data_IF_879911773981
#
_entry.id   IF_879911773981
#
_cell.length_a   1.000
_cell.length_b   1.000
_cell.length_c   1.000
_cell.angle_alpha   90.00
_cell.angle_beta   90.00
_cell.angle_gamma   90.00
#
_symmetry.space_group_name_H-M   'P 1'
#
loop_
_entity.id
_entity.type
_entity.pdbx_description
1 polymer ?
#
# COMPACT_ATOMS: atom_id res chain seq x y z
N UNK A 1 24.30 16.05 -29.79
CA UNK A 1 23.49 16.44 -28.74
C UNK A 1 24.32 17.65 -27.41
N UNK A 2 23.89 18.77 -27.52
CA UNK A 2 24.66 19.69 -26.25
C UNK A 2 24.67 19.36 -24.98
N UNK A 3 25.81 19.59 -24.79
CA UNK A 3 25.87 19.07 -22.87
C UNK A 3 24.76 19.83 -22.12
N UNK A 4 24.46 20.87 -22.55
CA UNK A 4 23.44 21.50 -21.20
C UNK A 4 21.91 20.72 -21.68
N UNK A 5 21.50 20.26 -22.88
CA UNK A 5 20.72 19.51 -23.13
C UNK A 5 20.34 18.43 -22.31
N UNK A 6 21.93 17.44 -22.71
CA UNK A 6 21.55 16.21 -21.71
C UNK A 6 21.56 16.40 -20.46
N UNK A 7 22.45 17.40 -19.40
CA UNK A 7 21.89 17.97 -18.09
C UNK A 7 20.38 18.25 -17.66
N UNK A 8 19.64 19.41 -18.46
CA UNK A 8 18.35 19.36 -18.88
C UNK A 8 17.33 18.04 -18.26
N UNK A 9 17.54 17.34 -19.72
CA UNK A 9 17.18 15.72 -19.47
C UNK A 9 17.31 14.97 -18.62
N UNK A 10 18.50 15.17 -18.06
CA UNK A 10 18.79 13.96 -16.72
C UNK A 10 18.33 14.63 -15.47
N UNK A 11 18.03 15.67 -15.57
CA UNK A 11 17.48 16.62 -14.19
C UNK A 11 15.70 16.23 -14.29
N UNK A 12 14.86 16.49 -15.59
CA UNK A 12 13.77 15.86 -15.60
C UNK A 12 13.17 14.41 -15.59
N UNK A 13 14.16 13.56 -16.10
CA UNK A 13 14.35 12.05 -16.10
C UNK A 13 14.30 12.10 -14.41
N UNK A 14 15.15 12.78 -13.47
CA UNK A 14 15.00 12.38 -12.10
C UNK A 14 13.84 12.91 -11.24
N UNK A 15 13.37 14.14 -11.37
CA UNK A 15 12.36 14.65 -11.31
C UNK A 15 11.17 13.36 -11.33
N UNK A 16 10.55 13.05 -12.92
CA UNK A 16 9.44 12.28 -12.65
C UNK A 16 9.86 11.29 -12.37
N UNK A 17 11.34 10.84 -12.27
CA UNK A 17 11.03 9.23 -11.74
C UNK A 17 11.02 9.64 -10.11
N UNK A 18 11.21 10.66 -9.54
CA UNK A 18 10.62 11.03 -7.85
C UNK A 18 9.19 11.08 -7.93
N UNK A 19 8.38 11.55 -8.28
CA UNK A 19 7.22 12.18 -8.43
C UNK A 19 6.64 10.59 -8.60
N UNK A 20 6.55 9.50 -9.93
CA UNK A 20 6.63 7.94 -9.96
C UNK A 20 6.82 7.60 -8.55
N UNK A 21 7.85 7.90 -7.63
CA UNK A 21 8.23 7.21 -6.55
C UNK A 21 6.62 7.65 -5.56
N UNK A 22 6.79 8.61 -4.98
CA UNK A 22 6.01 9.18 -3.80
C UNK A 22 4.68 8.78 -4.62
N UNK A 23 4.01 8.70 -5.53
CA UNK A 23 2.41 8.34 -6.17
C UNK A 23 2.43 6.65 -6.05
N UNK A 24 3.72 6.20 -6.46
CA UNK A 24 3.56 4.58 -5.81
C UNK A 24 3.62 4.00 -4.45
N UNK A 25 4.10 4.97 -3.61
CA UNK A 25 4.04 4.66 -2.40
C UNK A 25 2.49 5.42 -1.64
N UNK A 26 1.87 6.45 -2.11
CA UNK A 26 1.45 6.65 -1.34
C UNK A 26 -0.35 5.74 -2.02
N UNK A 27 0.13 5.05 -2.80
CA UNK A 27 -0.67 4.35 -3.52
C UNK A 27 -0.88 3.02 -1.98
N UNK A 28 0.26 2.67 -1.83
CA UNK A 28 0.16 1.47 -1.15
C UNK A 28 -0.04 1.42 -0.03
N UNK A 29 0.68 2.38 0.57
CA UNK A 29 -0.52 3.56 1.96
C UNK A 29 -1.74 3.65 1.81
N UNK A 30 -2.47 4.41 1.03
CA UNK A 30 -3.79 4.07 0.63
C UNK A 30 -4.24 2.35 0.58
N UNK A 31 -4.35 1.74 0.02
CA UNK A 31 -4.11 0.10 0.06
C UNK A 31 -4.43 -0.33 1.48
N UNK A 32 -3.11 -0.20 2.21
CA UNK A 32 -3.14 -0.81 3.77
C UNK A 32 -3.69 -0.43 4.46
N UNK A 33 -4.46 0.47 4.06
CA UNK A 33 -5.58 1.77 5.04
C UNK A 33 -6.80 1.24 4.62
N UNK A 34 -7.32 0.88 3.43
CA UNK A 34 -8.44 0.07 2.68
C UNK A 34 -8.42 -0.81 3.18
N UNK A 35 -7.17 -1.91 3.29
CA UNK A 35 -7.63 -3.04 3.86
C UNK A 35 -7.80 -2.94 5.53
N UNK A 36 -7.52 -2.52 6.65
CA UNK A 36 -7.49 -1.78 7.50
C UNK A 36 -9.39 -2.04 8.23
N UNK A 37 -9.96 -0.63 7.34
CA UNK A 37 -10.88 -0.41 7.28
C UNK A 37 -12.14 -1.70 7.22
N UNK A 38 -11.77 -2.44 6.06
CA UNK A 38 -12.40 -3.92 5.50
C UNK A 38 -12.54 -4.80 6.70
N UNK A 39 -11.20 -5.01 6.85
CA UNK A 39 -11.14 -5.71 8.37
C UNK A 39 -12.10 -5.42 9.55
N UNK A 40 -11.73 -4.30 9.74
CA UNK A 40 -12.86 -3.71 10.94
C UNK A 40 -13.81 -3.73 11.06
N UNK A 41 -14.56 -3.52 9.98
CA UNK A 41 -16.01 -3.72 9.32
C UNK A 41 -16.60 -4.82 9.30
N UNK A 42 -15.90 -5.62 9.26
CA UNK A 42 -15.97 -6.96 8.76
C UNK A 42 -16.31 -7.69 10.43
N UNK A 43 -15.27 -7.20 11.35
CA UNK A 43 -15.69 -7.71 12.99
C UNK A 43 -16.30 -6.58 13.62
N UNK A 44 -17.03 -5.69 13.52
CA UNK A 44 -18.09 -5.41 13.85
C UNK A 44 -19.18 -7.00 13.75
N UNK A 45 -19.66 -6.68 12.37
CA UNK A 45 -20.64 -7.52 12.09
C UNK A 45 -20.32 -9.39 12.88
N UNK A 46 -20.03 -9.50 13.88
CA UNK A 46 -19.88 -11.02 14.74
C UNK A 46 -19.05 -12.13 13.60
N UNK A 47 -18.19 -11.95 12.92
CA UNK A 47 -17.01 -13.05 12.11
C UNK A 47 -17.99 -13.80 11.53
N UNK A 48 -19.53 -13.98 10.66
CA UNK A 48 -19.70 -14.46 9.87
C UNK A 48 -19.57 -14.41 8.66
N UNK A 49 -18.59 -15.32 8.13
CA UNK A 49 -17.97 -15.45 6.84
C UNK A 49 -19.03 -14.63 5.73
N UNK A 50 -20.35 -15.23 6.01
CA UNK A 50 -21.32 -15.11 4.29
C UNK A 50 -21.19 -13.44 4.51
N UNK A 51 -20.78 -12.75 5.90
CA UNK A 51 -21.03 -11.19 5.76
C UNK A 51 -20.30 -10.36 5.57
N UNK A 52 -18.81 -11.02 5.39
CA UNK A 52 -17.53 -10.64 4.98
C UNK A 52 -17.44 -10.53 3.36
N UNK A 53 -18.07 -11.74 2.95
CA UNK A 53 -18.49 -12.03 1.03
C UNK A 53 -19.40 -10.89 0.73
N UNK A 54 -20.51 -10.75 1.80
CA UNK A 54 -21.46 -9.61 1.28
C UNK A 54 -20.96 -8.34 1.26
N UNK A 55 -20.41 -7.70 2.31
CA UNK A 55 -19.88 -6.51 2.50
C UNK A 55 -18.87 -6.26 1.11
N UNK A 56 -17.64 -6.98 0.85
CA UNK A 56 -16.79 -6.51 0.01
C UNK A 56 -17.04 -6.48 -1.61
N UNK A 57 -18.45 -7.62 -1.66
CA UNK A 57 -19.12 -7.59 -3.26
C UNK A 57 -20.01 -5.77 -3.09
N UNK A 58 -20.75 -5.53 -1.56
CA UNK A 58 -21.10 -4.26 -1.90
C UNK A 58 -20.54 -3.55 -2.37
N UNK A 59 -19.58 -3.15 -1.11
CA UNK A 59 -18.35 -1.95 -1.46
C UNK A 59 -17.87 -1.94 -2.67
N UNK A 60 -17.37 -2.90 -3.79
CA UNK A 60 -16.65 -3.53 -5.14
C UNK A 60 -17.53 -2.78 -5.85
N UNK A 61 -18.70 -3.35 -5.91
CA UNK A 61 -19.70 -2.13 -6.53
C UNK A 61 -19.99 -0.44 -6.55
N UNK A 62 -20.22 -0.21 -5.42
CA UNK A 62 -20.08 1.23 -5.19
C UNK A 62 -18.69 1.35 -5.57
N UNK A 63 -17.67 1.23 -5.28
CA UNK A 63 -16.16 1.73 -5.45
C UNK A 63 -15.95 1.74 -7.42
N UNK A 64 -16.15 0.73 -8.01
CA UNK A 64 -16.07 0.37 -9.40
C UNK A 64 -16.97 1.16 -9.88
N UNK A 65 -17.87 1.86 -9.44
CA UNK A 65 -19.02 3.00 -10.05
C UNK A 65 -18.86 4.67 -10.10
N UNK A 66 -18.05 4.78 -8.55
CA UNK A 66 -17.70 5.87 -8.06
C UNK A 66 -16.56 6.58 -9.02
N UNK A 67 -15.46 5.36 -8.76
CA UNK A 67 -14.11 5.46 -8.73
C UNK A 67 -13.07 4.81 -10.05
N UNK A 68 -14.13 3.53 -10.83
CA UNK A 68 -13.74 2.73 -11.95
C UNK A 68 -12.72 2.03 -11.83
N UNK A 69 -11.79 1.77 -12.63
CA UNK A 69 -11.15 0.63 -12.49
C UNK A 69 -10.19 0.25 -11.47
N UNK A 70 -10.38 -0.62 -11.16
CA UNK A 70 -9.50 -1.07 -9.89
C UNK A 70 -9.78 -1.28 -8.82
N UNK A 71 -11.30 -1.21 -8.05
CA UNK A 71 -11.75 -1.40 -7.20
C UNK A 71 -12.76 -2.76 -7.31
N UNK A 72 -11.97 -4.00 -7.86
CA UNK A 72 -12.94 -5.03 -7.75
C UNK A 72 -12.74 -5.46 -6.52
N UNK A 73 -13.97 -6.77 -6.02
CA UNK A 73 -13.78 -7.48 -4.96
C UNK A 73 -12.42 -8.38 -5.11
N UNK A 74 -12.02 -8.77 -5.94
CA UNK A 74 -10.66 -9.53 -6.08
C UNK A 74 -9.59 -8.74 -5.56
N UNK A 75 -9.86 -7.46 -6.21
CA UNK A 75 -8.11 -6.39 -5.46
C UNK A 75 -8.81 -6.02 -4.33
N UNK A 76 -9.93 -5.73 -3.47
CA UNK A 76 -9.90 -5.51 -2.16
C UNK A 76 -9.80 -6.52 -1.01
N UNK A 77 -9.88 -8.00 -2.01
CA UNK A 77 -9.67 -8.93 -1.07
C UNK A 77 -8.05 -9.17 -1.00
N UNK A 78 -7.48 -8.16 -2.15
CA UNK A 78 -5.73 -8.12 -2.00
C UNK A 78 -5.21 -7.16 -1.06
N UNK A 79 -5.89 -6.06 -0.92
CA UNK A 79 -5.97 -4.79 0.27
C UNK A 79 -6.15 -5.37 1.42
N UNK A 80 -6.94 -6.11 1.74
CA UNK A 80 -7.76 -6.59 2.75
C UNK A 80 -6.64 -7.53 3.50
N UNK A 81 -6.22 -8.56 2.61
CA UNK A 81 -4.93 -9.52 2.74
C UNK A 81 -3.60 -8.99 3.41
N UNK A 82 -3.33 -7.75 2.44
CA UNK A 82 -2.05 -6.98 2.26
C UNK A 82 -1.85 -6.14 4.17
N UNK A 83 -3.03 -6.21 4.41
CA UNK A 83 -3.45 -5.15 5.68
C UNK A 83 -3.55 -6.71 6.82
N UNK A 84 -3.70 -7.74 6.47
CA UNK A 84 -4.05 -8.73 7.28
C UNK A 84 -2.11 -9.16 7.83
N UNK A 85 -1.19 -9.90 7.02
CA UNK A 85 0.04 -9.64 6.60
C UNK A 85 0.53 -9.00 7.21
N UNK A 86 0.51 -7.53 6.39
CA UNK A 86 1.47 -6.78 7.16
C UNK A 86 1.20 -6.05 8.54
N UNK A 87 0.08 -6.05 8.86
CA UNK A 87 -0.34 -5.58 10.38
C UNK A 87 0.32 -6.22 11.32
N UNK A 88 0.61 -7.59 11.65
CA UNK A 88 1.06 -8.55 12.58
C UNK A 88 2.40 -8.43 12.71
N UNK A 89 3.03 -8.30 11.53
CA UNK A 89 4.26 -8.61 11.44
C UNK A 89 5.54 -7.22 11.54
N UNK A 90 6.35 -7.57 12.99
CA UNK A 90 6.87 -6.46 13.09
C UNK A 90 8.40 -6.36 12.40
N UNK A 91 7.95 -5.74 11.04
CA UNK A 91 9.36 -5.36 10.17
C UNK A 91 9.45 -4.05 10.39
N UNK A 92 10.93 -3.71 10.52
CA UNK A 92 11.61 -2.38 10.84
C UNK A 92 11.97 -1.61 9.49
N UNK A 93 10.88 -1.34 9.02
CA UNK A 93 10.96 -0.95 7.79
C UNK A 93 11.59 0.75 7.39
N UNK A 94 12.11 1.29 7.90
CA UNK A 94 13.07 3.03 7.70
C UNK A 94 14.21 2.87 7.87
N UNK A 95 15.14 2.82 6.90
CA UNK A 95 16.29 4.05 6.24
C UNK A 95 16.39 3.99 4.68
N UNK A 96 15.37 4.82 4.46
CA UNK A 96 15.43 5.18 2.80
C UNK A 96 15.77 6.82 2.79
N UNK A 97 16.92 7.27 2.89
CA UNK A 97 17.42 8.81 2.51
C UNK A 97 16.78 9.78 1.77
N UNK A 98 15.59 9.26 0.93
CA UNK A 98 14.92 10.14 0.20
C UNK A 98 13.54 10.27 1.11
N UNK A 99 13.29 9.73 2.75
CA UNK A 99 12.10 9.61 3.42
C UNK A 99 12.64 10.96 4.85
N UNK A 100 14.01 10.99 5.01
CA UNK A 100 14.38 12.41 6.03
C UNK A 100 14.35 13.76 5.71
N UNK A 101 14.21 14.25 3.79
CA UNK A 101 14.18 15.15 3.59
C UNK A 101 12.63 15.82 3.65
N UNK A 102 11.13 14.77 3.54
CA UNK A 102 9.87 15.21 3.12
C UNK A 102 9.38 15.57 4.66
N UNK A 103 9.63 16.53 5.25
CA UNK A 103 8.90 17.39 6.16
C UNK A 103 7.32 17.55 5.84
N UNK A 104 6.64 16.14 6.57
CA UNK A 104 5.44 16.15 6.44
C UNK A 104 5.58 14.23 6.88
N UNK A 105 5.51 14.27 8.07
CA UNK A 105 5.27 13.17 9.10
C UNK A 105 3.92 12.61 8.51
N UNK A 106 3.13 12.18 7.10
CA UNK A 106 2.68 10.83 7.30
C UNK A 106 2.57 10.23 8.99
N UNK A 107 1.53 10.71 9.79
CA UNK A 107 1.59 9.78 10.64
C UNK A 107 0.07 8.96 10.77
N UNK A 108 0.50 7.36 10.30
CA UNK A 108 -0.19 6.66 10.25
C UNK A 108 0.00 6.41 12.20
N UNK A 109 -0.77 7.10 12.97
CA UNK A 109 -0.46 7.32 13.89
C UNK A 109 -1.97 6.49 14.39
N UNK A 110 -1.42 5.14 14.65
CA UNK A 110 -2.63 4.02 15.38
C UNK A 110 -2.05 4.49 17.06
N UNK A 111 -3.20 4.24 17.47
CA UNK A 111 -3.40 5.62 18.91
C UNK A 111 -2.72 4.31 19.99
N UNK A 112 -2.05 3.46 19.37
CA UNK A 112 -0.93 2.64 20.38
C UNK A 112 0.67 2.56 19.65
N UNK A 113 1.61 3.45 19.81
CA UNK A 113 2.93 3.78 19.61
C UNK A 113 3.38 2.26 18.91
N UNK A 114 2.69 1.97 17.90
CA UNK A 114 3.50 1.02 16.74
C UNK A 114 3.38 1.31 15.49
N UNK A 115 4.52 1.88 14.64
CA UNK A 115 5.06 2.31 13.78
C UNK A 115 4.76 1.31 12.61
N UNK A 116 3.85 1.23 11.43
CA UNK A 116 3.80 0.27 10.62
C UNK A 116 4.66 1.09 9.65
N UNK A 117 5.82 -0.21 8.71
CA UNK A 117 6.47 0.90 8.07
C UNK A 117 6.70 0.11 6.75
N UNK A 118 6.24 0.61 5.58
CA UNK A 118 5.77 0.41 4.29
C UNK A 118 7.01 0.24 3.40
N UNK A 119 8.00 -0.21 2.77
CA UNK A 119 8.94 -0.32 1.57
C UNK A 119 8.58 0.38 0.38
N UNK A 120 9.49 1.01 -0.12
CA UNK A 120 9.00 1.75 -1.54
C UNK A 120 9.11 0.49 -2.68
N UNK A 121 8.31 -0.62 -2.26
CA UNK A 121 8.04 -1.12 -3.55
C UNK A 121 7.11 -0.95 -4.62
N UNK A 122 6.44 -1.61 -5.50
CA UNK A 122 5.14 -1.41 -6.27
C UNK A 122 4.46 -2.47 -5.51
N UNK A 123 3.20 -1.65 -5.68
CA UNK A 123 2.10 -2.30 -5.55
C UNK A 123 1.91 -4.36 -5.79
N UNK A 124 2.58 -4.31 -7.34
CA UNK A 124 2.44 -5.32 -8.08
C UNK A 124 3.50 -6.57 -6.96
N UNK A 125 4.43 -5.62 -6.74
CA UNK A 125 5.32 -6.35 -5.56
C UNK A 125 4.99 -6.67 -4.48
N UNK A 126 4.17 -6.29 -3.57
CA UNK A 126 3.68 -6.74 -2.38
C UNK A 126 2.35 -7.27 -2.76
N UNK A 127 2.03 -7.19 -3.72
CA UNK A 127 1.00 -8.53 -4.54
C UNK A 127 1.64 -10.09 -4.43
N UNK A 128 2.86 -10.14 -4.81
CA UNK A 128 3.63 -11.05 -4.87
C UNK A 128 4.38 -11.68 -3.38
N UNK A 129 4.84 -10.63 -2.90
CA UNK A 129 5.67 -11.26 -1.47
C UNK A 129 4.26 -11.39 -0.66
N UNK A 130 2.63 -10.75 -0.79
CA UNK A 130 1.79 -11.65 0.08
C UNK A 130 1.15 -12.81 -0.32
N UNK A 131 1.78 -13.49 -1.56
CA UNK A 131 1.61 -15.13 -1.75
C UNK A 131 3.31 -15.95 -1.01
N UNK A 132 3.97 -15.44 -0.65
CA UNK A 132 5.06 -16.07 0.14
C UNK A 132 4.28 -16.27 1.09
N UNK A 133 4.07 -17.70 1.86
CA UNK A 133 3.72 -17.79 3.43
C UNK A 133 4.60 -17.55 3.77
N UNK A 134 6.17 -18.45 3.63
CA UNK A 134 7.21 -17.81 5.20
C UNK A 134 7.66 -16.20 5.02
N UNK A 135 7.29 -15.90 6.22
CA UNK A 135 7.74 -14.65 7.07
C UNK A 135 9.64 -14.02 6.51
N UNK A 136 10.05 -15.02 6.82
CA UNK A 136 11.21 -14.37 7.09
C UNK A 136 12.15 -14.46 5.16
N UNK A 137 11.27 -15.53 4.05
CA UNK A 137 11.87 -15.67 2.93
C UNK A 137 10.96 -14.33 2.34
N UNK A 138 9.83 -13.55 2.86
CA UNK A 138 9.27 -12.88 2.02
C UNK A 138 9.96 -11.58 2.35
N UNK A 139 10.57 -11.69 3.30
CA UNK A 139 11.64 -10.01 3.91
C UNK A 139 13.05 -9.86 3.33
N UNK A 140 13.10 -11.33 2.31
CA UNK A 140 14.57 -11.18 1.66
C UNK A 140 14.96 -10.88 0.06
N UNK A 141 13.66 -10.45 -0.19
CA UNK A 141 13.25 -9.63 -1.76
C UNK A 141 12.60 -8.17 -1.63
#
# INVERSE_FOLDING_TARGET
MIELSKKIIELIATSRSRVAGYANLEMVVTYFEIGKNIVEEIQKGNKRADYGNQILKQVAEDLLLKLGKGFSVQNLERMRNFYLVYSKSSIELRKSPIFEKSSNELRISEKNNKSIKILPLSWSHYLFLTRIENELERIRF
#
